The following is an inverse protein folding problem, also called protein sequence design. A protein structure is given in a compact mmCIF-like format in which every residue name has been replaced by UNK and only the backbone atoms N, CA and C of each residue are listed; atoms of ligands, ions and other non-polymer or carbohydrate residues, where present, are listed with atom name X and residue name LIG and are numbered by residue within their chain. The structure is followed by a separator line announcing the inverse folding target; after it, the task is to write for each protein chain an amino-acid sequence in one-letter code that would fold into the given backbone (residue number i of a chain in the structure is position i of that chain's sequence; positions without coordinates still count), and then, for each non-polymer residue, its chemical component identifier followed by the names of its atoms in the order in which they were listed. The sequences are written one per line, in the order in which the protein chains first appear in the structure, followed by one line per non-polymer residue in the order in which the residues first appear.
data_IF_803620868862
#
_entry.id   IF_803620868862
#
_cell.length_a   1.000
_cell.length_b   1.000
_cell.length_c   1.000
_cell.angle_alpha   90.00
_cell.angle_beta   90.00
_cell.angle_gamma   90.00
#
_symmetry.space_group_name_H-M   'P 1'
#
loop_
_entity.id
_entity.type
_entity.pdbx_description
1 polymer ?
#
# COMPACT_ATOMS: atom_id res chain seq x y z
N UNK A 1 -7.72 -5.64 -29.10
CA UNK A 1 -8.12 -6.78 -28.23
C UNK A 1 -8.15 -6.65 -27.32
N UNK A 2 -8.79 -6.55 -26.99
CA UNK A 2 -8.70 -6.65 -25.48
C UNK A 2 -8.21 -7.56 -24.81
N UNK A 3 -7.75 -7.58 -23.63
CA UNK A 3 -7.70 -8.72 -23.59
C UNK A 3 -8.63 -9.40 -22.39
N UNK A 4 -8.92 -10.49 -22.51
CA UNK A 4 -9.76 -11.31 -21.54
C UNK A 4 -9.18 -11.41 -20.84
N UNK A 5 -8.44 -10.73 -19.64
CA UNK A 5 -7.62 -11.56 -18.86
C UNK A 5 -8.66 -12.22 -17.90
N UNK A 6 -7.82 -13.39 -17.42
CA UNK A 6 -9.09 -14.43 -15.96
C UNK A 6 -8.76 -13.76 -14.96
N UNK A 7 -9.74 -13.94 -14.15
CA UNK A 7 -9.39 -13.69 -12.75
C UNK A 7 -8.16 -13.68 -12.07
N UNK A 8 -7.78 -14.98 -12.39
CA UNK A 8 -6.35 -15.42 -11.92
C UNK A 8 -5.55 -14.40 -12.42
N UNK A 9 -5.29 -13.44 -13.56
CA UNK A 9 -4.23 -12.91 -13.95
C UNK A 9 -4.39 -11.71 -13.87
N UNK A 10 -5.51 -10.92 -13.55
CA UNK A 10 -6.10 -10.09 -12.68
C UNK A 10 -5.04 -9.96 -11.72
N UNK A 11 -5.38 -11.13 -10.98
CA UNK A 11 -5.57 -10.84 -9.37
C UNK A 11 -3.59 -10.86 -9.63
N UNK A 12 -3.21 -11.38 -10.26
CA UNK A 12 -1.51 -11.48 -10.35
C UNK A 12 -1.09 -10.30 -10.58
N UNK A 13 -1.42 -9.15 -11.38
CA UNK A 13 -1.05 -7.90 -11.94
C UNK A 13 -1.18 -7.02 -10.71
N UNK A 14 -2.21 -7.41 -9.69
CA UNK A 14 -2.74 -6.83 -8.73
C UNK A 14 -1.92 -6.50 -7.60
N UNK A 15 -1.32 -8.26 -7.33
CA UNK A 15 -0.33 -8.10 -6.50
C UNK A 15 1.45 -7.48 -6.73
N UNK A 16 1.41 -7.61 -8.22
CA UNK A 16 2.51 -6.77 -8.38
C UNK A 16 3.09 -6.09 -8.42
N UNK A 17 1.69 -4.83 -9.02
CA UNK A 17 1.46 -3.79 -8.68
C UNK A 17 2.01 -3.11 -7.26
N UNK A 18 1.40 -3.81 -5.76
CA UNK A 18 1.12 -3.57 -5.12
C UNK A 18 2.97 -3.21 -4.39
N UNK A 19 3.22 -4.74 -4.60
CA UNK A 19 4.61 -5.07 -4.35
C UNK A 19 5.74 -3.95 -4.52
N UNK A 20 5.48 -3.18 -5.94
CA UNK A 20 6.16 -2.36 -6.53
C UNK A 20 5.91 -1.17 -5.89
N UNK A 21 4.82 -0.77 -5.61
CA UNK A 21 4.33 0.11 -4.90
C UNK A 21 4.82 0.28 -3.48
N UNK A 22 4.63 -0.59 -2.80
CA UNK A 22 5.14 -0.65 -1.46
C UNK A 22 7.02 -0.75 -0.97
N UNK A 23 7.71 -1.01 -2.05
CA UNK A 23 8.47 -1.04 -2.37
C UNK A 23 9.04 0.45 -2.54
N UNK A 24 8.58 1.09 -3.45
CA UNK A 24 8.58 2.49 -3.69
C UNK A 24 8.61 3.22 -2.85
N UNK A 25 7.15 2.87 -2.09
CA UNK A 25 6.95 4.03 -0.74
C UNK A 25 8.02 3.58 0.57
N UNK A 26 8.34 2.16 0.77
CA UNK A 26 9.21 1.88 1.77
C UNK A 26 10.48 3.03 1.63
N UNK A 27 11.20 2.55 0.45
CA UNK A 27 11.88 3.47 0.26
C UNK A 27 11.61 5.06 0.34
N UNK A 28 10.83 5.27 0.21
CA UNK A 28 10.17 7.28 0.59
C UNK A 28 10.17 7.53 1.86
N UNK A 29 9.13 6.41 2.55
CA UNK A 29 9.51 6.76 3.83
C UNK A 29 10.28 5.88 5.09
N UNK A 30 11.22 5.91 4.56
CA UNK A 30 12.45 5.26 5.29
C UNK A 30 12.86 6.17 6.48
N UNK A 31 13.01 5.49 8.02
CA UNK A 31 13.17 6.23 9.06
C UNK A 31 11.78 7.09 9.25
N UNK A 32 10.86 6.57 8.24
CA UNK A 32 9.55 6.79 9.12
C UNK A 32 8.76 6.07 9.56
N UNK A 33 8.23 4.83 8.63
CA UNK A 33 7.80 3.96 9.13
C UNK A 33 8.73 2.58 8.55
N UNK A 34 8.71 1.64 9.70
CA UNK A 34 9.38 0.72 9.35
C UNK A 34 8.17 -0.77 9.11
N UNK A 35 8.64 -1.37 8.05
CA UNK A 35 7.88 -2.89 7.54
C UNK A 35 6.65 -2.23 7.08
N UNK A 36 7.22 -1.71 5.97
CA UNK A 36 5.44 -0.96 5.67
C UNK A 36 4.94 -1.99 4.47
N UNK A 37 3.91 -2.69 4.63
CA UNK A 37 3.26 -3.54 3.82
C UNK A 37 1.41 -3.08 3.42
N UNK A 38 1.39 -3.14 2.19
CA UNK A 38 0.11 -2.86 1.40
C UNK A 38 -0.38 -3.87 1.20
N UNK A 39 -1.56 -4.41 1.80
CA UNK A 39 -2.57 -5.42 1.49
C UNK A 39 -3.37 -5.70 1.24
N UNK A 40 -3.56 -6.21 -0.20
CA UNK A 40 -4.77 -6.12 -0.85
C UNK A 40 -6.00 -6.71 0.02
N UNK A 41 -7.09 -5.77 -0.42
CA UNK A 41 -8.59 -6.66 -0.33
C UNK A 41 -9.61 -6.54 -1.50
N UNK A 42 -10.45 -6.64 -0.83
CA UNK A 42 -11.55 -6.73 -1.94
C UNK A 42 -11.94 -5.23 -2.53
N UNK A 43 -11.79 -4.42 -1.72
CA UNK A 43 -11.86 -2.87 -2.16
C UNK A 43 -11.02 -1.77 -2.06
N UNK A 44 -10.00 -2.54 -1.61
CA UNK A 44 -8.62 -1.52 -1.75
C UNK A 44 -7.52 -2.41 -1.13
N UNK A 45 -6.87 -1.16 -0.34
CA UNK A 45 -5.64 -1.31 0.34
C UNK A 45 -5.99 -1.23 1.71
N UNK A 46 -5.17 -2.31 2.13
CA UNK A 46 -4.64 -2.24 3.89
C UNK A 46 -3.54 -1.66 3.59
N UNK A 47 -3.10 -1.03 5.17
CA UNK A 47 -1.96 -0.69 5.15
C UNK A 47 -1.71 -0.79 6.67
N UNK A 48 -0.20 -1.55 6.68
CA UNK A 48 0.01 -1.63 7.86
C UNK A 48 1.71 -1.66 8.26
N UNK A 49 1.90 -1.41 9.30
CA UNK A 49 3.65 -1.23 9.36
C UNK A 49 3.77 -0.71 11.09
N UNK A 50 5.13 0.05 10.99
CA UNK A 50 5.05 0.97 12.34
C UNK A 50 6.10 1.98 11.86
N UNK A 51 5.01 2.92 12.67
CA UNK A 51 5.56 4.25 12.60
C UNK A 51 5.76 4.38 14.22
N UNK A 52 6.73 5.53 14.58
CA UNK A 52 7.33 6.19 15.75
C UNK A 52 6.37 7.22 16.11
N UNK A 53 5.84 8.01 15.09
CA UNK A 53 4.85 9.08 15.39
C UNK A 53 3.43 8.52 15.09
N UNK A 54 2.57 9.31 15.52
CA UNK A 54 1.26 9.66 14.59
C UNK A 54 1.58 10.11 13.31
N UNK A 55 2.23 11.20 13.50
CA UNK A 55 2.19 12.13 12.14
C UNK A 55 3.16 11.13 10.92
N UNK A 56 4.05 10.13 11.51
CA UNK A 56 4.58 9.49 10.55
C UNK A 56 3.38 8.40 9.60
N UNK A 57 2.76 8.14 11.06
CA UNK A 57 1.50 7.11 10.36
C UNK A 57 0.60 8.02 9.21
N UNK A 58 0.88 9.20 9.34
CA UNK A 58 -0.18 9.98 8.58
C UNK A 58 0.66 10.55 7.09
N UNK A 59 1.76 10.86 7.12
CA UNK A 59 2.41 10.85 5.94
C UNK A 59 2.39 9.28 5.30
N UNK A 60 2.35 8.43 6.00
CA UNK A 60 2.29 7.21 5.48
C UNK A 60 0.68 7.01 4.31
N UNK A 61 0.28 7.58 4.88
CA UNK A 61 -1.69 7.16 4.35
C UNK A 61 -1.34 8.11 3.05
N UNK A 62 -0.88 9.84 3.31
CA UNK A 62 -1.02 10.54 2.48
C UNK A 62 -0.19 10.33 1.19
N UNK A 63 1.23 9.71 1.15
CA UNK A 63 1.43 8.98 0.87
C UNK A 63 1.61 8.11 -0.32
N UNK A 64 0.71 7.36 0.14
CA UNK A 64 -0.19 6.06 -0.53
C UNK A 64 -1.42 6.44 -1.42
N UNK A 65 -1.68 7.53 -1.04
CA UNK A 65 -3.10 8.61 -1.67
C UNK A 65 -2.50 9.35 -2.79
N UNK A 66 -1.55 9.52 -2.78
CA UNK A 66 -0.91 10.06 -4.10
C UNK A 66 -0.01 9.70 -4.96
N UNK A 67 0.32 8.17 -4.46
CA UNK A 67 0.75 6.96 -5.81
C UNK A 67 -0.45 6.24 -5.84
N UNK A 68 -1.35 6.23 -5.37
CA UNK A 68 -2.70 4.93 -6.56
C UNK A 68 -3.64 5.93 -6.18
N UNK A 69 -4.71 5.22 -7.05
CA UNK A 69 -5.86 5.68 -6.67
C UNK A 69 -7.16 4.47 -6.08
N UNK A 70 -6.15 3.68 -5.54
CA UNK A 70 -6.91 2.71 -4.92
C UNK A 70 -7.45 3.27 -3.74
N UNK A 71 -8.67 2.81 -2.98
CA UNK A 71 -8.65 3.34 -1.68
C UNK A 71 -8.46 2.96 -0.49
N UNK A 72 -7.79 3.41 0.39
CA UNK A 72 -7.08 2.79 1.82
C UNK A 72 -8.60 2.57 2.38
N UNK A 73 -8.97 1.36 2.94
CA UNK A 73 -9.91 0.68 3.61
C UNK A 73 -9.50 1.35 4.93
N UNK A 74 -8.45 0.79 5.37
CA UNK A 74 -8.11 1.36 6.71
C UNK A 74 -6.41 1.06 6.95
N UNK A 75 -5.88 2.27 7.97
CA UNK A 75 -4.61 2.84 7.97
C UNK A 75 -4.07 1.28 9.46
N UNK A 76 -3.66 0.58 9.60
CA UNK A 76 -3.40 -0.30 10.17
C UNK A 76 -1.45 -0.08 10.80
N UNK A 77 -1.33 0.61 10.40
CA UNK A 77 -0.10 0.88 10.78
C UNK A 77 0.07 1.80 12.97
N UNK A 78 0.74 0.91 13.34
CA UNK A 78 0.83 0.59 14.69
C UNK A 78 2.01 1.77 14.86
N UNK A 79 1.27 2.49 15.97
CA UNK A 79 2.63 3.89 16.39
C UNK A 79 2.92 3.71 17.75
N UNK A 80 4.41 3.63 17.95
CA UNK A 80 5.05 3.35 19.20
C UNK A 80 6.20 4.27 19.54
#
# INVERSE_FOLDING_TARGET
MESCLTPFEVERRKAAYLDQLQAHLQSRLHGKVQSLQLLQADQGIVLRGHARTYYAKQVAQHAVMEATDFPILTNEIEVF
#
